data_IF_776604912369
#
_entry.id   IF_776604912369
#
_cell.length_a   1.000
_cell.length_b   1.000
_cell.length_c   1.000
_cell.angle_alpha   90.00
_cell.angle_beta   90.00
_cell.angle_gamma   90.00
#
_symmetry.space_group_name_H-M   'P 1'
#
loop_
_entity.id
_entity.type
_entity.pdbx_description
1 polymer ?
#
# COMPACT_ATOMS: atom_id res chain seq x y z
N UNK A 1 4.10 -7.43 27.77
CA UNK A 1 2.80 -7.13 26.93
C UNK A 1 1.46 -8.19 27.37
N UNK A 2 0.88 -7.97 28.65
CA UNK A 2 0.23 -9.72 29.53
C UNK A 2 -1.31 -9.20 28.62
N UNK A 3 -1.43 -7.90 27.78
CA UNK A 3 -2.59 -7.26 27.45
C UNK A 3 -2.92 -8.18 26.43
N UNK A 4 -2.98 -8.37 25.42
CA UNK A 4 -2.71 -8.26 24.15
C UNK A 4 -3.54 -10.14 24.25
N UNK A 5 -3.25 -11.08 25.00
CA UNK A 5 -4.13 -12.33 24.71
C UNK A 5 -5.46 -11.82 25.07
N UNK A 6 -5.95 -10.67 26.22
CA UNK A 6 -7.44 -10.71 26.68
C UNK A 6 -8.40 -9.87 25.72
N UNK A 7 -7.66 -9.44 24.48
CA UNK A 7 -8.73 -8.54 23.39
C UNK A 7 -8.79 -9.30 22.36
N UNK A 8 -9.17 -10.41 22.54
CA UNK A 8 -9.81 -11.31 21.33
C UNK A 8 -11.00 -10.66 20.56
N UNK A 9 -11.89 -9.38 21.20
CA UNK A 9 -12.54 -9.06 20.05
C UNK A 9 -12.05 -8.08 18.87
N UNK A 10 -10.78 -8.00 19.29
CA UNK A 10 -9.86 -7.01 18.11
C UNK A 10 -10.30 -7.43 17.22
N UNK A 11 -10.74 -6.73 15.98
CA UNK A 11 -10.50 -7.07 14.54
C UNK A 11 -9.01 -6.23 13.95
N UNK A 12 -8.61 -4.87 14.48
CA UNK A 12 -7.29 -4.21 14.02
C UNK A 12 -6.45 -3.84 15.39
N UNK A 13 -5.29 -3.50 14.82
CA UNK A 13 -4.53 -2.76 15.81
C UNK A 13 -3.48 -1.66 14.67
N UNK A 14 -3.72 -0.68 15.21
CA UNK A 14 -3.26 0.43 14.83
C UNK A 14 -1.54 0.71 15.28
N UNK A 15 -0.93 0.96 14.58
CA UNK A 15 0.88 1.23 15.00
C UNK A 15 1.14 2.39 14.59
N UNK A 16 1.33 3.34 15.29
CA UNK A 16 1.48 5.05 14.74
C UNK A 16 3.17 5.00 15.38
N UNK A 17 4.19 5.91 14.66
CA UNK A 17 5.26 5.98 15.80
C UNK A 17 6.24 5.31 16.67
N UNK A 18 5.82 4.02 15.92
CA UNK A 18 6.58 2.59 16.72
C UNK A 18 7.74 2.32 16.27
N UNK A 19 8.99 2.25 16.95
CA UNK A 19 10.15 1.45 16.12
C UNK A 19 9.23 -0.10 16.51
N UNK A 20 9.25 -1.06 15.73
CA UNK A 20 8.03 -2.13 15.40
C UNK A 20 9.43 -2.96 15.70
N UNK A 21 9.78 -3.79 16.59
CA UNK A 21 10.56 -4.79 17.01
C UNK A 21 10.18 -6.62 16.55
N UNK A 22 10.92 -7.12 16.57
CA UNK A 22 10.65 -8.08 16.16
C UNK A 22 9.69 -8.71 17.20
N UNK A 23 10.01 -8.54 18.69
CA UNK A 23 8.69 -9.87 19.14
C UNK A 23 7.38 -9.07 19.25
N UNK A 24 6.88 -7.80 19.41
CA UNK A 24 6.09 -7.14 18.89
C UNK A 24 5.26 -7.79 17.77
N UNK A 25 5.91 -8.30 16.57
CA UNK A 25 5.35 -8.55 16.00
C UNK A 25 4.92 -10.00 15.43
N UNK A 26 5.83 -10.81 16.53
CA UNK A 26 5.69 -11.95 16.51
C UNK A 26 4.13 -12.47 17.39
N UNK A 27 4.22 -11.72 18.83
CA UNK A 27 3.39 -11.65 19.54
C UNK A 27 2.05 -10.75 18.51
N UNK A 28 2.04 -10.14 17.81
CA UNK A 28 0.82 -9.56 17.40
C UNK A 28 0.04 -10.34 15.99
N UNK A 29 1.36 -11.69 15.33
CA UNK A 29 0.78 -12.80 14.42
C UNK A 29 0.08 -13.48 15.24
N UNK A 30 0.54 -14.25 16.29
CA UNK A 30 0.07 -15.09 17.14
C UNK A 30 -1.41 -14.70 17.59
N UNK A 31 -1.97 -13.24 18.03
CA UNK A 31 -2.93 -12.84 17.90
C UNK A 31 -4.03 -13.40 16.98
N UNK A 32 -5.43 -13.52 17.25
CA UNK A 32 -6.51 -13.64 16.73
C UNK A 32 -6.83 -12.53 15.77
N UNK A 33 -6.39 -11.48 15.47
CA UNK A 33 -6.37 -9.98 14.86
C UNK A 33 -6.00 -10.23 13.78
N UNK A 34 -7.56 -9.93 12.46
CA UNK A 34 -7.45 -10.19 10.97
C UNK A 34 -6.37 -8.95 10.27
N UNK A 35 -6.21 -8.01 11.07
CA UNK A 35 -5.09 -7.34 10.46
C UNK A 35 -4.08 -6.15 11.49
N UNK A 36 -2.94 -5.89 11.05
CA UNK A 36 -2.39 -4.81 11.77
C UNK A 36 -1.97 -4.16 10.74
N UNK A 37 -2.32 -2.53 11.12
CA UNK A 37 -1.89 -1.42 10.56
C UNK A 37 -0.64 -0.85 11.02
N UNK A 38 0.20 -0.71 10.25
CA UNK A 38 1.21 0.37 10.23
C UNK A 38 1.17 1.67 9.22
N UNK A 39 0.97 2.83 9.75
CA UNK A 39 0.77 3.90 9.62
C UNK A 39 1.73 4.39 8.57
N UNK A 40 3.30 3.71 9.07
CA UNK A 40 4.24 4.28 7.82
C UNK A 40 5.53 3.48 7.53
N UNK A 41 5.83 3.10 6.65
CA UNK A 41 6.40 2.19 5.96
C UNK A 41 8.13 2.85 6.08
N UNK A 42 8.92 2.36 7.10
CA UNK A 42 10.17 3.40 6.78
C UNK A 42 11.26 2.16 6.75
N UNK A 43 12.54 2.61 6.20
CA UNK A 43 13.95 1.60 5.76
C UNK A 43 13.91 0.73 6.90
N UNK A 44 13.91 0.79 8.14
CA UNK A 44 14.12 0.37 8.97
C UNK A 44 13.42 -1.16 9.64
N UNK A 45 11.93 -0.35 9.06
CA UNK A 45 10.54 -1.66 9.23
C UNK A 45 10.86 -2.98 8.12
N UNK A 46 11.19 -2.45 6.44
CA UNK A 46 11.55 -3.67 5.89
C UNK A 46 12.33 -4.58 6.47
N UNK A 47 13.46 -4.68 6.56
CA UNK A 47 14.53 -5.66 7.31
C UNK A 47 13.53 -6.90 8.50
N UNK A 48 13.24 -5.88 8.93
CA UNK A 48 12.15 -6.91 10.44
C UNK A 48 10.94 -7.81 9.47
N UNK A 49 10.69 -7.28 8.62
CA UNK A 49 9.26 -7.65 7.92
C UNK A 49 9.71 -8.90 7.25
N UNK A 50 11.23 -9.02 6.66
CA UNK A 50 11.93 -10.02 5.94
C UNK A 50 12.12 -11.07 6.68
N UNK A 51 12.36 -10.97 7.80
CA UNK A 51 13.06 -11.59 8.83
C UNK A 51 11.83 -12.86 9.36
N UNK A 52 10.72 -11.94 9.63
CA UNK A 52 9.38 -12.42 9.99
C UNK A 52 8.76 -13.47 9.37
N UNK A 53 9.26 -13.46 7.83
CA UNK A 53 8.85 -14.53 6.80
C UNK A 53 9.44 -15.70 6.87
N UNK A 54 10.52 -15.82 7.16
CA UNK A 54 11.60 -16.57 7.52
C UNK A 54 11.09 -17.37 8.33
N UNK A 55 10.34 -17.01 9.58
CA UNK A 55 9.82 -17.99 10.68
C UNK A 55 8.05 -18.35 10.26
N UNK A 56 7.64 -18.16 8.81
CA UNK A 56 6.28 -18.72 8.35
C UNK A 56 5.13 -17.77 8.97
N UNK A 57 5.32 -16.11 9.24
CA UNK A 57 4.67 -15.22 9.44
C UNK A 57 4.02 -15.12 8.14
N UNK A 58 2.42 -14.72 8.58
CA UNK A 58 1.41 -14.33 7.66
C UNK A 58 1.15 -13.21 7.35
N UNK A 59 2.09 -12.34 6.59
CA UNK A 59 2.37 -10.45 6.11
C UNK A 59 0.96 -10.40 5.70
N UNK A 60 0.53 -10.74 4.78
CA UNK A 60 -1.44 -10.50 4.30
C UNK A 60 -1.98 -9.88 5.56
N UNK A 61 -1.73 -9.96 7.06
CA UNK A 61 -2.42 -9.17 7.98
C UNK A 61 -2.05 -7.94 7.95
N UNK A 62 -0.85 -7.91 7.59
CA UNK A 62 -0.01 -6.23 7.74
C UNK A 62 -0.16 -5.41 6.35
N UNK A 63 -0.87 -3.97 7.17
CA UNK A 63 -1.36 -2.96 6.13
C UNK A 63 -0.60 -1.97 6.35
N UNK A 64 0.16 -1.67 5.55
CA UNK A 64 0.75 0.06 4.94
C UNK A 64 -0.17 0.44 5.06
N UNK A 65 -0.28 1.40 5.84
CA UNK A 65 -1.07 2.70 5.31
C UNK A 65 -0.32 3.96 4.77
N UNK A 66 0.81 4.59 5.03
CA UNK A 66 1.44 5.47 4.09
C UNK A 66 2.80 4.59 3.76
N UNK A 67 3.17 4.21 2.39
CA UNK A 67 4.45 3.72 2.08
C UNK A 67 5.11 4.56 1.33
N UNK A 68 6.27 4.96 1.40
CA UNK A 68 7.33 5.58 0.78
C UNK A 68 8.57 4.59 -0.53
N UNK A 69 8.64 4.86 -1.56
CA UNK A 69 9.08 3.93 -2.76
C UNK A 69 10.89 5.02 -2.85
N UNK A 70 11.61 5.23 -2.15
CA UNK A 70 12.85 5.70 -2.55
C UNK A 70 13.10 5.51 -4.05
N UNK A 71 13.57 6.53 -4.62
CA UNK A 71 14.25 6.37 -5.88
C UNK A 71 15.31 5.59 -6.10
N UNK A 72 15.59 4.55 -5.55
CA UNK A 72 17.02 3.45 -5.89
C UNK A 72 16.52 1.97 -6.43
N UNK A 73 16.94 1.80 -6.92
CA UNK A 73 16.84 0.69 -8.07
C UNK A 73 16.52 -0.64 -6.72
N UNK A 74 17.24 -0.95 -5.47
CA UNK A 74 17.82 -1.80 -5.04
C UNK A 74 16.15 -1.97 -4.27
N UNK A 75 15.53 -0.66 -4.07
CA UNK A 75 14.20 -0.76 -3.16
C UNK A 75 13.07 -1.17 -3.70
N UNK A 76 13.13 -0.63 -5.21
CA UNK A 76 11.86 -1.46 -5.71
C UNK A 76 12.05 -2.91 -5.72
N UNK A 77 13.05 -3.83 -5.78
CA UNK A 77 13.42 -5.02 -5.49
C UNK A 77 12.75 -5.95 -4.47
N UNK A 78 13.32 -4.91 -3.36
CA UNK A 78 12.81 -4.82 -2.35
C UNK A 78 11.37 -5.01 -1.81
N UNK A 79 11.14 -4.24 -2.10
CA UNK A 79 9.10 -3.53 -2.12
C UNK A 79 8.55 -5.03 -2.94
N UNK A 80 8.88 -5.34 -3.90
CA UNK A 80 8.83 -6.64 -4.86
C UNK A 80 8.51 -7.48 -3.98
N UNK A 81 9.50 -7.96 -3.43
CA UNK A 81 9.24 -9.18 -2.39
C UNK A 81 8.03 -9.14 -1.08
N UNK A 82 8.19 -8.31 -0.78
CA UNK A 82 7.16 -7.93 0.46
C UNK A 82 5.50 -7.72 -0.44
N UNK A 83 5.64 -7.23 -1.46
CA UNK A 83 4.14 -7.43 -1.79
C UNK A 83 3.81 -8.99 -2.49
N UNK A 84 4.98 -9.54 -2.41
CA UNK A 84 4.83 -11.10 -2.59
C UNK A 84 4.29 -12.37 -1.77
N UNK A 85 4.77 -11.42 -0.86
CA UNK A 85 4.17 -12.36 1.08
C UNK A 85 2.68 -11.42 1.22
N UNK A 86 2.02 -10.70 0.29
CA UNK A 86 0.75 -10.46 0.32
C UNK A 86 0.91 -9.74 1.21
N UNK A 87 1.85 -8.67 1.95
CA UNK A 87 1.88 -7.55 2.33
C UNK A 87 0.98 -6.08 1.46
N UNK A 88 0.09 -5.58 2.03
CA UNK A 88 -1.16 -4.65 1.62
C UNK A 88 -0.41 -3.46 2.11
N UNK A 89 -1.08 -2.39 1.17
CA UNK A 89 -0.35 -0.79 0.88
C UNK A 89 -1.38 -0.30 0.71
N UNK A 90 -2.13 0.80 1.76
CA UNK A 90 -3.44 1.76 1.31
C UNK A 90 -2.54 2.93 0.34
N UNK A 91 -1.52 3.40 0.68
CA UNK A 91 -1.60 4.81 0.32
C UNK A 91 0.68 4.62 -0.45
N UNK A 92 0.55 4.98 -1.68
CA UNK A 92 1.86 4.73 -2.39
C UNK A 92 2.69 6.27 -2.68
N UNK A 93 3.70 7.15 -1.99
CA UNK A 93 4.62 7.65 -2.06
C UNK A 93 5.57 7.50 -3.18
N UNK A 94 5.73 8.02 -4.51
CA UNK A 94 6.74 7.98 -5.06
C UNK A 94 7.04 9.49 -5.79
N UNK A 95 8.43 9.96 -4.90
CA UNK A 95 9.46 10.88 -4.92
C UNK A 95 9.77 11.02 -6.51
N UNK A 96 10.44 10.19 -7.12
CA UNK A 96 10.66 10.28 -8.72
C UNK A 96 9.59 9.25 -9.47
N UNK A 97 8.69 9.92 -10.35
CA UNK A 97 7.91 8.80 -10.90
C UNK A 97 8.37 8.48 -11.95
N UNK A 98 10.05 8.49 -12.71
CA UNK A 98 10.25 8.23 -13.70
C UNK A 98 11.18 6.89 -13.47
N UNK A 99 11.27 6.33 -12.20
CA UNK A 99 11.51 5.07 -11.65
C UNK A 99 10.64 3.82 -12.20
N UNK A 100 9.70 4.45 -13.41
CA UNK A 100 8.34 3.61 -13.44
C UNK A 100 8.32 1.96 -13.92
N UNK A 101 9.45 2.00 -14.85
CA UNK A 101 9.14 0.96 -15.71
C UNK A 101 8.91 -0.31 -15.08
N UNK A 102 9.65 0.13 -13.62
CA UNK A 102 9.49 -1.87 -12.98
C UNK A 102 7.97 -1.60 -11.86
N UNK A 103 7.31 0.08 -11.65
CA UNK A 103 6.16 -0.25 -10.87
C UNK A 103 4.89 -0.26 -11.60
N UNK A 104 4.78 -0.23 -12.42
CA UNK A 104 3.65 -0.60 -13.82
C UNK A 104 3.48 -2.06 -13.69
N UNK A 105 3.93 -2.94 -13.53
CA UNK A 105 4.17 -4.27 -12.92
C UNK A 105 3.76 -4.83 -11.95
N UNK A 106 4.19 -3.77 -11.21
CA UNK A 106 3.59 -4.68 -9.27
C UNK A 106 2.21 -4.26 -8.53
N UNK A 107 1.93 -5.58 -8.32
CA UNK A 107 0.76 -5.31 -7.72
C UNK A 107 0.43 -5.05 -6.02
N UNK A 108 -0.01 -3.65 -5.57
CA UNK A 108 0.18 -2.93 -4.69
C UNK A 108 -1.40 -3.45 -4.02
N UNK A 109 -1.61 -5.09 -3.24
CA UNK A 109 -2.77 -5.32 -2.70
C UNK A 109 -3.36 -4.29 -1.74
N UNK A 110 -4.54 -3.87 -2.30
CA UNK A 110 -5.56 -2.82 -1.31
C UNK A 110 -5.46 -1.26 -1.15
N UNK A 111 -4.30 -0.89 -2.34
CA UNK A 111 -3.83 -0.09 -2.74
C UNK A 111 -5.11 1.31 -3.52
N UNK A 112 -4.83 2.58 -2.45
CA UNK A 112 -6.81 3.39 -2.45
C UNK A 112 -6.14 4.60 -3.53
N UNK A 113 -4.76 5.19 -2.93
CA UNK A 113 -3.98 6.47 -3.16
C UNK A 113 -2.72 6.07 -3.86
N UNK A 114 -2.69 6.71 -4.68
CA UNK A 114 -1.38 7.14 -5.28
C UNK A 114 -0.76 8.36 -4.96
N UNK A 115 0.09 9.01 -5.02
CA UNK A 115 0.62 9.91 -4.81
C UNK A 115 2.03 10.46 -5.05
N UNK A 116 2.11 11.53 -6.49
CA UNK A 116 3.39 11.61 -7.31
C UNK A 116 3.69 12.62 -6.96
N UNK A 117 5.62 12.76 -6.64
CA UNK A 117 6.50 14.23 -6.96
C UNK A 117 6.69 14.45 -8.12
N UNK A 118 6.46 15.55 -8.37
CA UNK A 118 6.49 16.03 -10.14
C UNK A 118 7.46 17.23 -9.57
N UNK A 119 8.17 17.02 -9.87
CA UNK A 119 9.89 18.10 -9.42
C UNK A 119 9.76 18.50 -10.94
N UNK A 120 11.14 19.97 -10.65
CA UNK A 120 11.34 20.93 -12.27
C UNK A 120 11.43 20.07 -13.06
N UNK A 121 11.86 18.93 -13.49
CA UNK A 121 12.46 17.76 -14.46
C UNK A 121 10.91 17.48 -15.62
N UNK A 122 11.34 17.32 -16.62
CA UNK A 122 9.87 16.74 -17.77
C UNK A 122 9.75 15.24 -16.63
N UNK A 123 8.69 14.93 -16.06
CA UNK A 123 7.74 13.34 -15.56
C UNK A 123 7.65 12.79 -17.13
N UNK A 124 7.64 11.58 -17.31
CA UNK A 124 7.27 10.92 -18.15
C UNK A 124 5.83 10.31 -17.36
N UNK A 125 5.08 9.94 -17.28
CA UNK A 125 3.47 9.31 -17.09
C UNK A 125 3.05 8.34 -18.34
N UNK A 126 3.13 8.17 -18.69
CA UNK A 126 2.59 7.00 -20.11
C UNK A 126 2.53 5.86 -19.41
N UNK A 127 3.09 5.11 -18.53
CA UNK A 127 3.18 4.29 -17.52
C UNK A 127 1.67 4.30 -16.52
N UNK A 128 1.19 5.39 -16.42
CA UNK A 128 0.59 5.79 -15.22
C UNK A 128 -1.06 5.30 -15.72
N UNK A 129 -1.76 4.97 -16.74
CA UNK A 129 -2.98 4.17 -17.15
C UNK A 129 -2.93 2.82 -17.16
N UNK A 130 -1.88 2.27 -17.18
CA UNK A 130 -1.47 0.72 -17.17
C UNK A 130 -1.46 0.76 -15.80
N UNK A 131 -1.07 1.08 -14.74
CA UNK A 131 -1.02 1.21 -13.56
C UNK A 131 -2.24 1.48 -13.20
N UNK A 132 -3.10 2.25 -12.99
CA UNK A 132 -4.67 2.58 -13.05
C UNK A 132 -5.75 1.05 -13.12
N UNK A 133 -4.69 0.62 -14.74
CA UNK A 133 -5.63 -0.71 -15.05
C UNK A 133 -5.61 -2.00 -14.02
N UNK A 134 -4.07 -1.77 -13.57
CA UNK A 134 -3.88 -2.88 -12.58
C UNK A 134 -4.14 -2.84 -11.27
N UNK A 135 -4.84 -1.61 -10.91
CA UNK A 135 -5.11 -1.24 -9.92
C UNK A 135 -6.78 -1.11 -9.02
N UNK A 136 -7.97 -1.94 -9.28
CA UNK A 136 -8.72 -1.31 -9.45
C UNK A 136 -9.17 -0.99 -7.81
N UNK A 137 -8.86 -1.03 -6.87
CA UNK A 137 -8.88 -0.22 -6.00
C UNK A 137 -8.62 0.96 -5.58
N UNK A 138 -7.71 1.65 -6.60
CA UNK A 138 -7.52 3.19 -6.70
C UNK A 138 -8.32 3.66 -7.21
N UNK A 139 -8.31 4.80 -5.73
CA UNK A 139 -9.72 6.10 -5.55
C UNK A 139 -8.97 7.34 -6.18
N UNK A 140 -7.60 7.57 -5.67
CA UNK A 140 -6.79 8.86 -6.07
C UNK A 140 -5.92 8.58 -6.42
N UNK A 141 -5.13 10.16 -7.46
CA UNK A 141 -3.77 9.75 -7.73
C UNK A 141 -3.42 11.18 -7.31
N UNK A 142 -2.37 11.89 -6.76
CA UNK A 142 -2.34 13.26 -6.06
C UNK A 142 -1.05 13.74 -6.87
N UNK A 143 -0.95 14.72 -7.35
CA UNK A 143 0.37 15.29 -7.90
C UNK A 143 0.84 16.49 -6.63
N UNK A 144 2.02 16.53 -6.26
CA UNK A 144 2.80 17.38 -5.23
C UNK A 144 3.74 17.62 -6.37
N UNK A 145 4.20 19.48 -5.85
CA UNK A 145 5.04 19.77 -6.47
C UNK A 145 5.84 21.10 -5.42
N UNK A 146 7.51 20.62 -4.86
CA UNK A 146 7.84 22.26 -4.47
C UNK A 146 7.69 23.64 -4.52
N UNK A 147 7.86 23.80 -5.95
CA UNK A 147 8.21 24.72 -5.93
C UNK A 147 7.09 26.01 -6.39
N UNK A 148 5.98 25.42 -6.31
CA UNK A 148 4.56 26.29 -6.21
C UNK A 148 3.22 25.99 -5.14
N UNK A 149 3.56 26.57 -3.92
CA UNK A 149 2.74 26.41 -2.77
C UNK A 149 1.57 24.93 -3.43
N UNK A 150 2.01 24.06 -2.51
CA UNK A 150 1.45 22.48 -3.08
C UNK A 150 -0.14 23.14 -4.35
N UNK A 151 -0.05 23.27 -5.59
CA UNK A 151 -1.11 22.73 -6.32
C UNK A 151 -1.56 20.96 -6.25
N UNK A 152 -2.31 20.97 -5.39
CA UNK A 152 -2.73 19.64 -5.26
C UNK A 152 -3.41 19.40 -6.67
N UNK A 153 -3.37 18.91 -7.45
CA UNK A 153 -4.32 18.21 -8.90
C UNK A 153 -5.09 16.84 -8.56
N UNK A 154 -6.02 16.79 -8.01
CA UNK A 154 -6.77 15.36 -7.66
C UNK A 154 -6.86 14.94 -8.99
N UNK A 155 -6.82 13.82 -9.26
CA UNK A 155 -7.49 12.72 -10.28
C UNK A 155 -8.52 11.84 -9.49
N UNK A 156 -10.02 11.88 -9.04
CA UNK A 156 -10.46 11.02 -8.22
C UNK A 156 -11.19 10.50 -9.08
N UNK A 157 -10.80 9.05 -9.34
CA UNK A 157 -11.62 7.98 -10.19
C UNK A 157 -12.90 7.45 -9.65
N UNK A 158 -14.22 8.28 -10.04
CA UNK A 158 -15.13 7.76 -9.38
C UNK A 158 -15.51 6.31 -10.06
N UNK A 159 -15.31 5.31 -9.67
CA UNK A 159 -15.52 3.95 -10.39
C UNK A 159 -17.46 4.14 -10.21
N UNK A 160 -18.10 4.64 -11.12
CA UNK A 160 -19.60 4.43 -11.39
C UNK A 160 -19.80 2.83 -11.52
N UNK A 161 -19.99 1.96 -10.04
CA UNK A 161 -20.31 0.84 -10.16
C UNK A 161 -22.12 0.96 -10.49
N UNK A 162 -22.40 1.49 -11.96
CA UNK A 162 -23.67 0.79 -12.33
C UNK A 162 -23.79 -0.58 -12.58
N UNK A 163 -23.94 -1.17 -11.59
CA UNK A 163 -24.66 -2.76 -11.89
C UNK A 163 -25.83 -2.42 -12.86
N UNK A 164 -25.30 -2.77 -13.82
CA UNK A 164 -26.48 -3.36 -15.02
C UNK A 164 -26.86 -4.59 -14.58
N UNK A 165 -27.78 -4.67 -13.39
CA UNK A 165 -29.08 -5.60 -13.83
C UNK A 165 -29.93 -5.63 -14.80
N UNK A 166 -29.09 -6.86 -15.60
CA UNK A 166 -29.70 -7.32 -16.78
C UNK A 166 -31.34 -8.00 -16.18
N UNK A 167 -32.47 -7.01 -15.99
CA UNK A 167 -33.44 -7.96 -15.51
C UNK A 167 -33.27 -8.79 -16.93
N UNK A 168 -33.29 -10.17 -16.84
CA UNK A 168 -33.58 -11.08 -17.88
C UNK A 168 -35.40 -11.74 -17.33
N UNK A 169 -35.79 -10.91 -17.95
CA UNK A 169 -37.10 -11.37 -18.67
C UNK A 169 -37.96 -12.73 -18.26
N UNK A 170 -38.65 -12.90 -17.17
CA UNK A 170 -39.80 -13.74 -17.01
C UNK A 170 -40.81 -13.38 -18.77
N UNK A 171 -41.24 -14.24 -19.50
CA UNK A 171 -42.63 -13.81 -19.88
C UNK A 171 -42.50 -15.88 -20.57
N UNK A 172 -44.12 -16.23 -20.75
CA UNK A 172 -44.74 -16.56 -19.85
C UNK A 172 -45.09 -17.98 -20.19
#
# INVERSE_FOLDING_TARGET
MQLLPRLKTLSQIHLKDFIIELPLLTVLQSHPVTSIVIEFLTDWVLPTLLELDSNGLDLSKIVIKHGSIPGQDGEVEFLRSYLAYGLQMKEVFLPDPNMSEGLSFMKFQGLSCLQLYLDEAPVSLSWLPKFIETHPLLEKVTFSNWNRGSIVRFLSFRHSLRSRRRKGSVIP
#
